data_IF_508569760658
#
_entry.id   IF_508569760658
#
_cell.length_a   1.000
_cell.length_b   1.000
_cell.length_c   1.000
_cell.angle_alpha   90.00
_cell.angle_beta   90.00
_cell.angle_gamma   90.00
#
_symmetry.space_group_name_H-M   'P 1'
#
loop_
_entity.id
_entity.type
_entity.pdbx_description
1 polymer ?
#
# COMPACT_ATOMS: atom_id res chain seq x y z
N UNK A 1 14.11 31.05 -10.54
CA UNK A 1 13.07 31.78 -11.71
C UNK A 1 12.47 30.49 -12.06
N UNK A 2 11.20 31.28 -12.16
CA UNK A 2 10.02 30.16 -12.32
C UNK A 2 10.56 29.36 -14.53
N UNK A 3 11.04 28.02 -14.31
CA UNK A 3 11.39 28.06 -15.84
C UNK A 3 10.89 27.33 -15.90
N UNK A 4 9.29 26.80 -16.18
CA UNK A 4 8.18 26.20 -16.85
C UNK A 4 7.24 27.89 -16.92
N UNK A 5 7.17 27.89 -18.44
CA UNK A 5 6.52 28.80 -18.94
C UNK A 5 4.60 28.98 -18.74
N UNK A 6 4.31 30.17 -18.50
CA UNK A 6 2.99 29.75 -17.93
C UNK A 6 1.83 29.40 -19.15
N UNK A 7 2.10 29.27 -20.08
CA UNK A 7 1.45 28.10 -21.15
C UNK A 7 1.70 26.33 -20.78
N UNK A 8 2.72 26.39 -20.53
CA UNK A 8 3.19 25.27 -19.88
C UNK A 8 2.05 24.32 -18.88
N UNK A 9 2.41 25.74 -17.69
CA UNK A 9 1.51 25.24 -16.24
C UNK A 9 -0.36 25.30 -16.78
N UNK A 10 -0.55 25.89 -17.90
CA UNK A 10 -1.71 26.21 -18.38
C UNK A 10 -2.26 24.96 -19.30
N UNK A 11 -1.64 23.85 -19.80
CA UNK A 11 -1.80 22.55 -20.85
C UNK A 11 -1.79 21.39 -19.74
N UNK A 12 -0.72 21.78 -18.58
CA UNK A 12 -0.84 20.53 -17.97
C UNK A 12 -2.64 20.63 -16.92
N UNK A 13 -2.73 22.47 -16.77
CA UNK A 13 -4.31 22.14 -15.92
C UNK A 13 -5.78 21.58 -16.62
N UNK A 14 -5.06 22.37 -17.70
CA UNK A 14 -6.07 21.58 -19.02
C UNK A 14 -6.75 20.36 -19.13
N UNK A 15 -5.56 19.86 -19.11
CA UNK A 15 -5.78 18.00 -18.98
C UNK A 15 -6.84 17.56 -17.76
N UNK A 16 -6.69 18.13 -17.11
CA UNK A 16 -7.35 18.51 -15.85
C UNK A 16 -8.59 18.47 -16.63
N UNK A 17 -8.71 19.38 -16.64
CA UNK A 17 -10.41 20.15 -16.85
C UNK A 17 -11.00 19.35 -17.83
N UNK A 18 -10.54 18.68 -18.63
CA UNK A 18 -10.67 18.20 -20.17
C UNK A 18 -11.01 16.47 -20.02
N UNK A 19 -10.82 15.86 -18.98
CA UNK A 19 -10.76 14.12 -19.01
C UNK A 19 -10.36 13.57 -20.31
N UNK A 20 -9.38 14.43 -21.03
CA UNK A 20 -8.47 13.59 -22.14
C UNK A 20 -7.73 12.61 -21.95
N UNK A 21 -8.09 11.32 -21.77
CA UNK A 21 -7.30 10.07 -21.90
C UNK A 21 -6.58 10.28 -23.34
N UNK A 22 -5.11 10.50 -23.25
CA UNK A 22 -3.77 10.97 -24.30
C UNK A 22 -4.26 11.87 -24.86
N UNK A 23 -3.53 12.84 -24.84
CA UNK A 23 -2.73 13.73 -25.68
C UNK A 23 -1.15 12.99 -25.67
N UNK A 24 -0.73 12.48 -26.82
CA UNK A 24 0.42 11.82 -27.02
C UNK A 24 1.84 12.96 -26.37
N UNK A 25 2.88 12.37 -26.24
CA UNK A 25 3.84 13.25 -25.63
C UNK A 25 4.33 14.25 -26.51
N UNK A 26 3.78 14.10 -27.31
CA UNK A 26 4.47 14.62 -28.64
C UNK A 26 2.86 15.97 -29.35
N UNK A 27 1.98 15.67 -28.49
CA UNK A 27 0.88 16.93 -28.95
C UNK A 27 1.32 18.53 -28.37
N UNK A 28 0.63 19.59 -28.88
CA UNK A 28 1.56 20.78 -28.80
C UNK A 28 1.22 20.79 -27.39
N UNK A 29 1.88 22.21 -26.41
CA UNK A 29 3.14 22.97 -26.94
C UNK A 29 4.56 22.32 -26.80
N UNK A 30 4.37 20.05 -26.16
CA UNK A 30 5.59 20.01 -26.03
C UNK A 30 6.81 20.42 -27.26
N UNK A 31 6.53 20.58 -28.89
CA UNK A 31 7.69 20.62 -29.89
C UNK A 31 8.05 21.85 -30.23
N UNK A 32 7.65 22.80 -29.39
CA UNK A 32 8.20 24.20 -29.30
C UNK A 32 8.51 24.87 -28.17
N UNK A 33 9.04 23.83 -26.82
CA UNK A 33 9.49 23.93 -26.03
C UNK A 33 11.22 24.23 -26.35
N UNK A 34 11.99 25.14 -25.87
CA UNK A 34 13.77 25.44 -26.04
C UNK A 34 14.66 23.62 -25.54
N UNK A 35 15.50 23.57 -25.67
CA UNK A 35 15.74 22.57 -25.65
C UNK A 35 16.56 22.92 -23.81
N UNK A 36 16.51 23.75 -23.56
CA UNK A 36 17.00 23.74 -21.82
C UNK A 36 15.66 23.82 -20.71
N UNK A 37 14.60 24.12 -21.46
CA UNK A 37 13.33 23.89 -20.53
C UNK A 37 12.89 22.95 -20.67
N UNK A 38 12.76 21.56 -21.25
CA UNK A 38 12.64 20.41 -21.92
C UNK A 38 12.70 19.41 -20.68
N UNK A 39 13.89 19.32 -20.11
CA UNK A 39 14.15 18.62 -18.66
C UNK A 39 13.14 19.01 -17.92
N UNK A 40 12.88 20.01 -17.12
CA UNK A 40 12.57 21.10 -16.36
C UNK A 40 10.50 20.77 -16.54
N UNK A 41 10.28 20.60 -17.76
CA UNK A 41 8.86 21.05 -18.15
C UNK A 41 8.58 19.35 -17.88
N UNK A 42 9.84 17.73 -18.44
CA UNK A 42 9.17 16.62 -18.19
C UNK A 42 8.99 16.07 -16.83
N UNK A 43 9.84 16.34 -16.07
CA UNK A 43 9.92 16.47 -14.81
C UNK A 43 8.58 16.48 -13.78
N UNK A 44 8.21 17.93 -14.71
CA UNK A 44 6.72 18.56 -13.75
C UNK A 44 6.18 18.03 -14.03
N UNK A 45 6.26 17.62 -15.69
CA UNK A 45 4.68 16.93 -16.54
C UNK A 45 4.94 15.13 -16.09
N UNK A 46 5.92 14.42 -15.58
CA UNK A 46 5.90 13.39 -14.91
C UNK A 46 5.54 13.05 -13.38
N UNK A 47 5.88 14.08 -12.64
CA UNK A 47 5.29 14.38 -11.63
C UNK A 47 3.69 14.47 -11.36
N UNK A 48 3.23 15.64 -12.38
CA UNK A 48 2.12 15.55 -12.56
C UNK A 48 1.70 14.42 -12.91
N UNK A 49 1.64 13.25 -14.10
CA UNK A 49 0.95 11.91 -14.77
C UNK A 49 0.68 11.34 -13.18
N UNK A 50 1.83 11.72 -12.73
CA UNK A 50 1.78 10.92 -11.18
C UNK A 50 0.91 10.92 -10.38
N UNK A 51 0.51 11.69 -10.05
CA UNK A 51 -0.52 13.06 -9.21
C UNK A 51 -2.16 12.49 -9.80
N UNK A 52 -2.10 12.42 -11.26
CA UNK A 52 -2.81 12.36 -11.58
C UNK A 52 -3.75 11.18 -11.40
N UNK A 53 -2.62 9.68 -11.69
CA UNK A 53 -2.84 8.14 -11.54
C UNK A 53 -3.09 7.79 -10.01
N UNK A 54 -2.62 8.53 -8.69
CA UNK A 54 -3.01 8.26 -7.76
C UNK A 54 -4.20 9.18 -7.26
N UNK A 55 -4.49 10.02 -7.64
CA UNK A 55 -6.18 10.72 -7.65
C UNK A 55 -7.20 9.78 -8.77
N UNK A 56 -6.74 9.17 -9.68
CA UNK A 56 -7.72 8.31 -10.28
C UNK A 56 -8.14 6.77 -9.43
N UNK A 57 -6.72 6.84 -9.18
CA UNK A 57 -6.89 5.32 -8.26
C UNK A 57 -7.43 6.00 -6.89
N UNK A 58 -7.38 6.48 -6.24
CA UNK A 58 -8.34 7.41 -4.80
C UNK A 58 -9.47 6.92 -5.32
N UNK A 59 -9.89 7.75 -6.33
CA UNK A 59 -11.60 7.68 -6.68
C UNK A 59 -12.03 6.06 -7.05
N UNK A 60 -10.97 5.09 -7.51
CA UNK A 60 -11.59 4.24 -7.45
C UNK A 60 -11.58 3.19 -6.38
N UNK A 61 -11.34 3.79 -5.41
CA UNK A 61 -11.27 2.61 -3.54
C UNK A 61 -12.07 3.79 -2.86
N UNK A 62 -13.50 3.91 -3.01
CA UNK A 62 -14.09 4.40 -1.86
C UNK A 62 -14.98 3.85 -1.29
N UNK A 63 -15.17 4.28 0.19
CA UNK A 63 -15.40 3.99 1.49
C UNK A 63 -16.71 3.11 1.47
N UNK A 64 -17.58 3.69 0.03
CA UNK A 64 -18.81 3.19 0.10
C UNK A 64 -19.02 1.69 -0.58
N UNK A 65 -17.55 1.50 -1.11
CA UNK A 65 -17.91 0.02 -1.91
C UNK A 65 -17.15 -0.93 -0.96
N UNK A 66 -16.61 -0.78 0.26
CA UNK A 66 -16.12 -1.50 1.13
C UNK A 66 -17.48 -2.56 2.30
N UNK A 67 -16.95 -3.43 2.13
CA UNK A 67 -17.78 -4.87 3.27
C UNK A 67 -17.59 -4.54 4.68
N UNK A 68 -18.84 -4.76 4.92
CA UNK A 68 -18.89 -4.23 6.61
C UNK A 68 -17.95 -4.62 7.39
N UNK A 69 -17.39 -6.05 7.51
CA UNK A 69 -15.84 -6.30 8.01
C UNK A 69 -14.88 -5.95 7.49
N UNK A 70 -14.60 -5.14 6.48
CA UNK A 70 -13.30 -4.50 6.05
C UNK A 70 -13.53 -2.88 6.85
N UNK A 71 -14.55 -2.23 6.77
CA UNK A 71 -14.41 -1.20 7.21
C UNK A 71 -14.26 -1.13 9.09
N UNK A 72 -14.79 -2.55 9.47
CA UNK A 72 -14.55 -3.02 10.84
C UNK A 72 -13.25 -3.09 10.86
N UNK A 73 -12.74 -3.82 9.88
CA UNK A 73 -11.27 -4.53 10.20
C UNK A 73 -10.01 -2.85 9.88
N UNK A 74 -10.51 -2.12 9.01
CA UNK A 74 -9.49 -0.81 8.95
C UNK A 74 -9.41 0.11 10.47
N UNK A 75 -10.90 0.09 11.14
CA UNK A 75 -10.94 0.62 12.96
C UNK A 75 -10.32 -0.32 13.45
N UNK A 76 -10.14 -1.46 13.55
CA UNK A 76 -9.45 -2.40 14.56
C UNK A 76 -8.00 -2.18 14.10
N UNK A 77 -7.20 -1.87 13.03
CA UNK A 77 -6.45 -1.77 12.30
C UNK A 77 -5.88 -0.12 13.19
N UNK A 78 -6.43 0.50 13.33
CA UNK A 78 -6.25 1.88 14.61
C UNK A 78 -6.29 2.15 15.19
N UNK A 79 -7.09 1.18 15.98
CA UNK A 79 -6.90 0.95 17.61
C UNK A 79 -6.37 0.03 18.34
N UNK A 80 -4.99 -0.95 17.33
CA UNK A 80 -4.23 -1.86 17.44
C UNK A 80 -3.07 -1.23 18.70
N UNK A 81 -2.58 -1.89 19.04
CA UNK A 81 -1.45 -1.54 20.12
C UNK A 81 0.03 -1.15 19.00
N UNK A 82 1.34 -0.79 19.62
CA UNK A 82 2.17 -0.97 18.54
C UNK A 82 2.86 -2.05 18.26
N UNK A 83 2.80 -3.24 19.22
CA UNK A 83 3.44 -4.57 18.94
C UNK A 83 2.60 -5.88 18.37
N UNK A 84 1.37 -5.15 18.21
CA UNK A 84 0.23 -6.29 17.85
C UNK A 84 0.11 -6.09 16.12
N UNK A 85 -0.39 -7.36 15.50
CA UNK A 85 -0.15 -7.38 14.44
C UNK A 85 -1.31 -8.08 14.13
N UNK A 86 -2.51 -7.12 13.05
CA UNK A 86 -3.58 -7.65 13.02
C UNK A 86 -3.68 -9.08 12.35
N UNK A 87 -4.07 -10.30 12.48
CA UNK A 87 -4.14 -11.40 11.44
C UNK A 87 -5.50 -11.62 10.71
N UNK A 88 -5.98 -11.21 9.50
CA UNK A 88 -7.19 -11.78 9.04
C UNK A 88 -6.90 -12.73 8.32
N UNK A 89 -7.70 -13.97 8.39
CA UNK A 89 -7.64 -15.34 7.54
C UNK A 89 -9.50 -15.99 6.97
N UNK A 90 -9.25 -16.42 5.80
CA UNK A 90 -10.52 -16.95 5.37
C UNK A 90 -10.00 -18.44 4.96
N UNK A 91 -10.70 -19.52 5.24
CA UNK A 91 -9.88 -21.18 4.50
C UNK A 91 -10.54 -20.90 2.63
N UNK A 92 -11.64 -20.70 2.81
CA UNK A 92 -12.14 -20.73 1.47
C UNK A 92 -12.08 -19.66 0.18
N UNK A 93 -11.53 -18.55 0.91
CA UNK A 93 -10.96 -17.17 0.29
C UNK A 93 -11.87 -16.51 -0.44
N UNK A 94 -12.14 -15.41 -1.54
CA UNK A 94 -13.34 -14.63 -1.75
C UNK A 94 -13.77 -13.68 -1.14
N UNK A 95 -13.07 -13.41 0.10
CA UNK A 95 -13.79 -12.37 1.17
C UNK A 95 -13.82 -10.82 0.63
N UNK A 96 -12.52 -10.92 -0.37
CA UNK A 96 -12.06 -9.28 -0.69
C UNK A 96 -10.61 -8.91 0.18
N UNK A 97 -10.31 -9.91 0.94
CA UNK A 97 -8.71 -9.44 1.54
C UNK A 97 -7.79 -8.57 0.70
N UNK A 98 -7.65 -9.18 -0.26
CA UNK A 98 -6.62 -8.20 -1.51
C UNK A 98 -7.55 -6.83 -1.90
N UNK A 99 -8.82 -6.85 -1.89
CA UNK A 99 -9.27 -5.58 -2.16
C UNK A 99 -8.93 -4.49 -1.33
N UNK A 100 -8.71 -4.96 0.47
CA UNK A 100 -8.68 -4.00 1.05
C UNK A 100 -7.10 -3.85 1.33
N UNK A 101 -6.33 -4.30 1.17
CA UNK A 101 -4.76 -4.08 0.71
C UNK A 101 -4.93 -3.10 0.04
N UNK A 102 -5.53 -2.82 -1.60
CA UNK A 102 -5.50 -2.57 -2.06
C UNK A 102 -6.22 -0.78 -2.62
N UNK A 103 -7.25 -0.86 -1.28
CA UNK A 103 -7.92 0.49 -0.52
C UNK A 103 -7.06 0.88 0.23
N UNK A 104 -6.32 0.01 1.17
CA UNK A 104 -5.17 1.16 2.11
C UNK A 104 -4.33 1.34 1.63
N UNK A 105 -3.69 1.28 0.43
CA UNK A 105 -2.44 1.52 -0.29
C UNK A 105 -2.92 2.58 -1.16
N UNK A 106 -4.41 2.41 -1.73
CA UNK A 106 -4.97 3.85 -2.76
C UNK A 106 -5.10 4.86 -2.06
N UNK A 107 -5.75 4.72 -0.69
CA UNK A 107 -6.01 5.58 0.47
C UNK A 107 -4.99 6.16 1.57
N UNK A 108 -4.88 5.30 1.90
CA UNK A 108 -3.85 5.39 3.32
C UNK A 108 -2.46 5.72 2.96
N UNK A 109 -2.06 5.21 1.72
CA UNK A 109 -0.45 5.25 1.21
C UNK A 109 0.27 3.56 1.77
N UNK A 110 -0.55 2.52 2.10
CA UNK A 110 0.06 1.68 2.55
C UNK A 110 0.96 0.79 1.84
N UNK A 111 2.27 0.45 2.35
CA UNK A 111 2.81 -0.50 1.76
C UNK A 111 2.41 -1.91 1.61
N UNK A 112 2.39 -2.60 0.34
CA UNK A 112 1.61 -4.22 0.04
C UNK A 112 3.12 -4.99 -0.15
N UNK A 113 2.96 -6.22 1.07
CA UNK A 113 3.99 -6.84 0.41
C UNK A 113 3.66 -8.50 0.38
N UNK A 114 4.14 -8.98 -0.66
CA UNK A 114 3.61 -10.59 -0.46
C UNK A 114 4.33 -11.20 0.53
N UNK A 115 4.33 -12.53 0.03
CA UNK A 115 5.55 -13.15 0.79
C UNK A 115 7.06 -12.53 0.23
N UNK A 116 8.38 -12.61 0.91
CA UNK A 116 9.66 -12.09 0.61
C UNK A 116 10.67 -12.81 1.42
N UNK A 117 11.65 -12.69 1.01
CA UNK A 117 13.26 -12.57 2.16
C UNK A 117 13.17 -11.01 2.52
N UNK A 118 13.87 -11.14 4.15
CA UNK A 118 13.53 -9.75 4.98
C UNK A 118 14.86 -8.97 4.08
N UNK A 119 15.63 -8.83 2.75
CA UNK A 119 16.19 -8.47 2.39
C UNK A 119 15.60 -7.28 1.29
N UNK A 120 14.90 -7.92 0.94
CA UNK A 120 13.87 -7.31 -0.60
C UNK A 120 13.06 -6.36 0.62
N UNK A 121 11.90 -6.98 1.40
CA UNK A 121 11.42 -5.92 2.00
C UNK A 121 11.99 -4.82 2.82
N UNK A 122 13.09 -5.58 3.45
CA UNK A 122 13.98 -4.28 4.46
C UNK A 122 14.50 -3.23 3.23
N UNK A 123 14.77 -3.39 2.03
CA UNK A 123 15.19 -2.65 0.96
C UNK A 123 13.83 -1.64 0.73
N UNK A 124 12.48 -1.81 0.08
CA UNK A 124 11.78 -1.96 -0.53
C UNK A 124 10.88 -0.91 0.51
N UNK A 125 10.58 -1.51 1.91
CA UNK A 125 10.21 -0.19 2.68
C UNK A 125 10.58 0.99 3.38
N UNK A 126 10.31 2.15 3.04
CA UNK A 126 10.16 3.58 2.80
C UNK A 126 9.44 4.20 4.31
N UNK A 127 9.09 3.01 5.63
CA UNK A 127 8.48 4.16 6.97
C UNK A 127 7.12 3.99 6.88
N UNK A 128 6.21 3.57 5.79
CA UNK A 128 5.10 3.45 5.64
C UNK A 128 4.11 3.21 6.54
N UNK A 129 2.93 4.23 7.55
CA UNK A 129 2.80 4.26 8.74
C UNK A 129 1.72 2.56 8.64
N UNK A 130 1.21 2.40 7.12
CA UNK A 130 0.77 0.81 7.03
C UNK A 130 0.94 -0.12 6.49
N UNK A 131 1.29 -1.18 6.97
CA UNK A 131 2.26 -2.62 6.09
C UNK A 131 0.86 -3.63 6.26
N UNK A 132 0.60 -3.65 4.85
CA UNK A 132 -0.27 -4.93 4.56
C UNK A 132 0.68 -6.21 3.82
N UNK A 133 0.50 -7.52 4.62
CA UNK A 133 0.85 -8.54 4.22
C UNK A 133 0.19 -9.27 3.52
N UNK A 134 -0.03 -9.45 1.86
CA UNK A 134 -0.53 -10.53 1.59
C UNK A 134 -0.53 -11.83 1.19
N UNK A 135 -0.95 -12.63 1.76
CA UNK A 135 -0.51 -14.34 1.61
C UNK A 135 -1.18 -15.12 1.01
N UNK A 136 -0.45 -16.00 -0.27
CA UNK A 136 -1.13 -16.90 -1.13
C UNK A 136 -1.16 -18.17 -0.22
N UNK A 137 -1.97 -19.12 -0.69
CA UNK A 137 -2.04 -20.81 0.40
C UNK A 137 -1.06 -21.16 0.41
N UNK A 138 -0.01 -20.79 -0.41
CA UNK A 138 1.34 -21.93 -0.65
C UNK A 138 2.55 -21.07 0.38
N UNK A 139 2.60 -19.70 0.75
CA UNK A 139 2.69 -19.04 1.34
C UNK A 139 2.85 -19.97 3.32
N UNK A 140 1.64 -20.81 3.38
CA UNK A 140 1.61 -21.07 4.76
C UNK A 140 2.49 -21.81 5.40
N UNK A 141 3.66 -22.06 5.15
CA UNK A 141 4.94 -22.75 5.85
C UNK A 141 6.60 -22.46 5.92
N UNK A 142 5.84 -21.03 4.87
CA UNK A 142 7.45 -19.95 4.37
C UNK A 142 7.12 -18.67 5.15
N UNK A 143 5.64 -18.25 5.71
CA UNK A 143 5.43 -16.90 6.45
C UNK A 143 7.59 -16.83 6.99
N UNK A 144 7.35 -15.28 7.21
CA UNK A 144 8.73 -14.40 7.47
C UNK A 144 8.15 -13.97 8.85
N UNK A 145 8.20 -14.61 10.06
CA UNK A 145 7.84 -14.18 10.79
C UNK A 145 8.78 -12.86 11.45
N UNK A 146 10.02 -13.33 11.38
CA UNK A 146 10.99 -11.99 11.52
C UNK A 146 11.23 -10.92 11.15
N UNK A 147 10.08 -10.60 10.05
CA UNK A 147 10.06 -9.44 9.52
C UNK A 147 9.20 -8.69 9.85
N UNK A 148 7.79 -9.46 10.63
CA UNK A 148 7.08 -8.72 11.15
C UNK A 148 6.98 -8.04 12.76
N UNK A 149 7.88 -9.05 13.04
CA UNK A 149 8.86 -8.80 14.62
C UNK A 149 10.12 -7.44 14.61
N UNK A 150 10.74 -7.80 13.23
CA UNK A 150 11.34 -6.22 12.90
C UNK A 150 10.81 -4.85 12.64
N UNK A 151 9.69 -4.75 11.83
CA UNK A 151 8.67 -3.95 11.54
C UNK A 151 7.90 -3.06 13.11
N UNK A 152 7.44 -4.40 13.63
CA UNK A 152 7.25 -4.04 15.24
C UNK A 152 8.07 -3.14 15.92
N UNK A 153 9.11 -3.40 16.07
CA UNK A 153 10.52 -3.30 16.92
C UNK A 153 11.05 -1.80 16.33
N UNK A 154 10.31 -1.24 15.06
CA UNK A 154 10.56 -0.46 14.89
C UNK A 154 12.79 0.31 13.77
N UNK A 155 12.78 -0.75 13.28
CA UNK A 155 14.35 -1.15 12.98
C UNK A 155 14.30 -2.02 11.97
N UNK A 156 14.69 -2.03 10.38
CA UNK A 156 15.25 -2.81 10.18
C UNK A 156 16.67 -2.78 9.20
N UNK A 157 17.39 -4.00 9.18
CA UNK A 157 18.80 -3.95 8.03
C UNK A 157 18.79 -4.05 7.24
N UNK A 158 18.58 -2.81 5.53
CA UNK A 158 19.03 -2.75 4.85
C UNK A 158 19.94 -3.22 4.24
N UNK A 159 20.75 -4.20 3.95
CA UNK A 159 22.10 -4.88 3.45
C UNK A 159 22.76 -4.34 1.90
N UNK A 160 21.06 -3.65 0.88
CA UNK A 160 21.64 -3.82 -0.57
C UNK A 160 21.88 -2.62 -0.76
N UNK A 161 22.46 -2.21 -1.96
CA UNK A 161 23.05 -0.89 -2.09
C UNK A 161 24.07 -0.49 -1.85
N UNK A 162 23.35 0.33 -0.24
CA UNK A 162 23.53 1.40 0.35
C UNK A 162 23.38 0.93 2.15
N UNK A 163 24.16 -0.24 2.32
CA UNK A 163 23.94 -0.74 3.54
C UNK A 163 23.37 0.24 4.85
N UNK A 164 22.29 0.25 5.44
CA UNK A 164 22.17 0.96 6.53
C UNK A 164 20.85 0.69 7.21
N UNK A 165 21.20 0.69 8.24
CA UNK A 165 19.75 0.20 9.57
C UNK A 165 18.72 1.35 9.15
N UNK A 166 17.50 1.22 9.13
CA UNK A 166 16.08 1.96 9.04
C UNK A 166 15.81 2.10 9.98
N UNK A 167 15.82 3.13 10.73
CA UNK A 167 14.97 3.16 11.85
C UNK A 167 13.19 4.03 11.78
N UNK A 168 12.32 3.94 12.46
CA UNK A 168 11.19 4.36 12.02
C UNK A 168 10.17 3.87 13.07
N UNK A 169 9.18 4.85 12.81
CA UNK A 169 7.89 4.26 13.91
C UNK A 169 7.23 2.94 13.91
N UNK A 170 6.92 2.27 14.97
CA UNK A 170 6.23 1.10 14.43
C UNK A 170 5.03 1.18 13.81
N UNK A 171 5.16 0.61 12.84
CA UNK A 171 3.91 0.45 11.67
C UNK A 171 2.85 -0.10 12.22
N UNK A 172 1.51 0.06 11.41
CA UNK A 172 0.09 -0.43 11.86
C UNK A 172 0.61 -2.10 10.91
N UNK A 173 0.58 -3.25 10.98
CA UNK A 173 0.77 -4.09 10.44
C UNK A 173 -0.64 -5.41 10.08
N UNK A 174 -1.16 -5.37 9.11
CA UNK A 174 -1.93 -6.25 8.96
C UNK A 174 -1.65 -7.44 7.84
N UNK A 175 -1.59 -8.52 8.36
CA UNK A 175 -1.64 -9.99 7.74
C UNK A 175 -2.78 -10.50 7.27
N UNK A 176 -3.28 -10.65 5.51
CA UNK A 176 -4.25 -11.27 5.22
C UNK A 176 -3.92 -12.46 4.71
N UNK A 177 -4.70 -13.65 4.69
CA UNK A 177 -4.01 -14.90 4.61
C UNK A 177 -5.27 -15.81 4.50
N UNK A 178 -4.91 -17.21 3.61
CA UNK A 178 -6.29 -18.38 4.05
C UNK A 178 -6.00 -19.27 4.76
N UNK A 179 -5.00 -18.86 6.02
CA UNK A 179 -4.42 -19.86 7.03
C UNK A 179 -4.40 -19.03 8.11
N UNK A 180 -4.38 -19.93 9.53
CA UNK A 180 -4.36 -19.39 10.81
C UNK A 180 -2.32 -19.32 10.91
N UNK A 181 -1.92 -17.86 11.80
CA UNK A 181 -0.80 -18.05 11.61
C UNK A 181 -0.02 -19.27 12.29
N UNK A 182 1.20 -19.38 13.02
CA UNK A 182 2.05 -20.41 13.36
C UNK A 182 2.42 -19.49 14.50
N UNK A 183 1.33 -19.50 16.09
CA UNK A 183 1.82 -18.99 16.72
C UNK A 183 2.88 -18.96 17.54
N UNK A 184 3.33 -20.31 17.40
CA UNK A 184 4.84 -20.63 17.78
C UNK A 184 6.06 -19.90 17.68
N UNK A 185 5.96 -18.89 16.67
CA UNK A 185 7.07 -18.20 15.72
C UNK A 185 6.83 -16.79 16.52
N UNK A 186 6.15 -15.77 17.27
CA UNK A 186 6.28 -14.92 17.68
C UNK A 186 5.74 -15.07 19.06
N UNK A 187 5.86 -14.26 20.02
CA UNK A 187 5.36 -13.59 21.29
C UNK A 187 3.85 -13.65 21.04
N UNK A 188 2.99 -14.39 21.90
CA UNK A 188 1.96 -14.42 22.24
C UNK A 188 0.75 -13.32 21.93
N UNK A 189 1.46 -12.07 22.58
CA UNK A 189 1.28 -10.48 22.64
C UNK A 189 0.99 -10.17 21.16
N UNK A 190 1.62 -10.02 20.40
CA UNK A 190 1.76 -10.04 18.81
C UNK A 190 0.85 -10.18 18.03
N UNK A 191 0.02 -10.76 18.22
CA UNK A 191 -1.59 -11.59 17.79
C UNK A 191 -2.29 -11.28 18.11
N UNK A 192 -2.85 -10.33 16.81
CA UNK A 192 -4.97 -10.42 17.26
C UNK A 192 -5.15 -10.92 15.97
N UNK A 193 -5.78 -11.96 15.94
CA UNK A 193 -6.36 -12.88 15.02
C UNK A 193 -7.52 -12.82 14.93
N UNK A 194 -8.38 -13.05 13.84
CA UNK A 194 -9.57 -12.77 13.25
C UNK A 194 -10.01 -13.83 11.86
N UNK A 195 -10.76 -14.47 12.16
CA UNK A 195 -11.33 -15.65 11.31
C UNK A 195 -12.78 -14.65 10.27
N UNK A 196 -12.34 -14.41 9.08
CA UNK A 196 -13.71 -14.14 8.25
C UNK A 196 -14.65 -15.82 8.08
N UNK A 197 -15.72 -15.62 8.61
CA UNK A 197 -16.84 -16.93 8.35
C UNK A 197 -18.20 -16.17 7.43
N UNK A 198 -18.06 -16.70 6.36
CA UNK A 198 -19.42 -16.54 5.34
C UNK A 198 -21.24 -17.03 6.52
N UNK A 199 -21.49 -15.77 6.56
CA UNK A 199 -22.77 -16.33 7.23
C UNK A 199 -23.91 -15.18 6.34
N UNK A 200 -24.76 -16.66 5.27
CA UNK A 200 -25.69 -16.29 4.47
C UNK A 200 -24.47 -15.22 2.86
N UNK A 201 -25.11 -13.85 2.97
CA UNK A 201 -24.32 -13.26 1.61
C UNK A 201 -23.44 -12.29 2.37
N UNK A 202 -22.83 -11.88 3.83
CA UNK A 202 -22.27 -11.28 4.27
C UNK A 202 -20.74 -11.82 4.84
N UNK A 203 -19.75 -11.16 4.90
CA UNK A 203 -18.53 -12.10 5.81
C UNK A 203 -18.39 -11.34 7.16
N UNK A 204 -18.52 -12.19 8.67
CA UNK A 204 -18.36 -11.59 9.59
C UNK A 204 -17.23 -12.22 10.21
N UNK A 205 -16.66 -10.91 10.89
CA UNK A 205 -15.06 -11.30 12.00
C UNK A 205 -15.36 -11.83 12.92
N UNK A 206 -14.99 -12.95 13.42
CA UNK A 206 -14.74 -13.70 14.79
C UNK A 206 -13.42 -13.27 15.28
N UNK A 207 -13.10 -12.95 16.52
CA UNK A 207 -12.20 -12.92 17.38
C UNK A 207 -11.28 -14.52 17.51
N UNK A 208 -10.49 -14.49 16.98
CA UNK A 208 -9.74 -16.20 17.37
C UNK A 208 -8.72 -15.96 18.96
#
# INVERSE_FOLDING_TARGET
MDLVSLPCKAWVTAQRYYKWKSLPANSYPYCNIPPHQRKAFMETYEEYARQNTEDDVKEMYTEDKLRKWQKACIRILKETEDREVVWIYDRDGGAGKTYLCKHLNAVEGAAIFQNGNSKDISYAYNGEKIVCFNYTRDDEKLVNYAILENLKDGYLFSAKYDSRTKHFQSPKVICMANFVPDETKMSEDRYWNFQLVKKEDEYQMIVC
#
